data_IF_017179349349
#
_entry.id   IF_017179349349
#
_cell.length_a   1.000
_cell.length_b   1.000
_cell.length_c   1.000
_cell.angle_alpha   90.00
_cell.angle_beta   90.00
_cell.angle_gamma   90.00
#
_symmetry.space_group_name_H-M   'P 1'
#
loop_
_entity.id
_entity.type
_entity.pdbx_description
1 polymer ?
#
# COMPACT_ATOMS: atom_id res chain seq x y z
N UNK A 1 77.56 18.10 -14.89
CA UNK A 1 76.45 17.98 -15.31
C UNK A 1 75.03 17.48 -14.85
N UNK A 2 74.17 18.71 -14.71
CA UNK A 2 73.02 18.75 -14.11
C UNK A 2 71.99 17.99 -15.17
N UNK A 3 71.69 17.08 -14.73
CA UNK A 3 69.76 16.24 -15.60
C UNK A 3 68.86 17.26 -14.69
N UNK A 4 68.57 18.13 -16.04
CA UNK A 4 67.25 18.87 -15.79
C UNK A 4 66.10 17.83 -16.52
N UNK A 5 64.95 16.74 -15.00
CA UNK A 5 63.98 16.22 -15.72
C UNK A 5 62.67 16.88 -15.90
N UNK A 6 62.28 17.22 -17.18
CA UNK A 6 60.78 18.27 -17.32
C UNK A 6 59.83 17.40 -15.99
N UNK A 7 59.06 17.77 -15.50
CA UNK A 7 57.85 17.42 -14.61
C UNK A 7 56.91 17.92 -15.83
N UNK A 8 56.51 16.92 -16.90
CA UNK A 8 54.90 16.98 -17.54
C UNK A 8 53.94 16.37 -16.13
N UNK A 9 53.37 18.04 -16.26
CA UNK A 9 52.14 17.86 -15.55
C UNK A 9 51.14 17.70 -16.68
N UNK A 10 50.61 16.40 -16.94
CA UNK A 10 49.62 15.96 -17.77
C UNK A 10 48.49 16.14 -16.50
N UNK A 11 48.05 17.06 -17.01
CA UNK A 11 46.51 17.37 -16.78
C UNK A 11 45.49 16.80 -17.05
N UNK A 12 45.15 15.61 -16.88
CA UNK A 12 43.92 15.07 -18.06
C UNK A 12 42.80 15.74 -17.46
N UNK A 13 42.34 16.90 -18.13
CA UNK A 13 40.99 17.16 -17.63
C UNK A 13 40.32 16.26 -18.44
N UNK A 14 39.78 15.21 -18.26
CA UNK A 14 38.63 14.20 -18.20
C UNK A 14 37.60 14.86 -18.34
N UNK A 15 37.24 15.90 -19.48
CA UNK A 15 35.92 16.23 -20.33
C UNK A 15 35.02 15.37 -20.62
N UNK A 16 34.51 13.89 -19.44
CA UNK A 16 34.11 13.12 -19.84
C UNK A 16 32.37 13.97 -20.28
N UNK A 17 31.93 13.46 -21.77
CA UNK A 17 30.84 13.78 -22.01
C UNK A 17 29.69 12.72 -21.45
N UNK A 18 29.75 13.10 -20.05
CA UNK A 18 28.76 12.72 -18.82
C UNK A 18 26.95 13.15 -19.27
N UNK A 19 26.26 12.28 -20.12
CA UNK A 19 24.94 12.79 -20.60
C UNK A 19 24.23 12.53 -18.97
N UNK A 20 24.56 13.90 -18.52
CA UNK A 20 23.49 14.09 -16.44
C UNK A 20 21.93 14.10 -17.35
N UNK A 21 21.47 13.00 -16.56
CA UNK A 21 20.06 12.69 -16.71
C UNK A 21 19.75 13.58 -15.12
N UNK A 22 19.03 14.80 -15.51
CA UNK A 22 18.89 15.10 -14.04
C UNK A 22 17.39 14.18 -13.38
N UNK A 23 17.99 14.38 -11.70
CA UNK A 23 17.32 13.46 -10.90
C UNK A 23 16.66 14.33 -10.61
N UNK A 24 15.22 14.05 -10.74
CA UNK A 24 14.00 14.63 -9.76
C UNK A 24 13.44 14.41 -8.54
N UNK A 25 12.91 14.97 -7.46
CA UNK A 25 12.91 14.57 -6.43
C UNK A 25 11.26 14.04 -6.22
N UNK A 26 10.72 13.17 -5.99
CA UNK A 26 9.33 12.94 -5.78
C UNK A 26 8.95 13.11 -4.46
N UNK A 27 8.09 14.20 -4.51
CA UNK A 27 7.57 14.39 -3.05
C UNK A 27 6.21 13.60 -2.64
N UNK A 28 5.77 12.99 -2.17
CA UNK A 28 4.21 11.92 -1.78
C UNK A 28 3.37 12.55 -0.29
N UNK A 29 2.60 13.17 -0.68
CA UNK A 29 1.49 13.88 0.11
C UNK A 29 0.40 13.32 0.22
N UNK A 30 -0.33 13.70 0.90
CA UNK A 30 -1.96 13.00 0.79
C UNK A 30 -2.30 11.82 1.24
N UNK A 31 -1.41 11.00 2.65
CA UNK A 31 -1.21 9.32 2.15
C UNK A 31 -1.30 9.52 3.90
N UNK A 32 -2.89 8.53 4.44
CA UNK A 32 -2.60 8.19 5.79
C UNK A 32 -1.96 7.48 6.50
N UNK A 33 -1.43 7.71 7.68
CA UNK A 33 -0.60 7.15 8.29
C UNK A 33 -1.48 5.90 8.76
N UNK A 34 -2.51 5.82 9.31
CA UNK A 34 -3.37 4.47 9.69
C UNK A 34 -4.75 4.34 8.93
N UNK A 35 -4.92 3.32 8.43
CA UNK A 35 -6.31 3.15 7.99
C UNK A 35 -6.85 2.09 8.72
N UNK A 36 -8.05 2.10 9.42
CA UNK A 36 -8.64 0.80 9.85
C UNK A 36 -9.86 0.50 9.28
N UNK A 37 -10.14 -0.88 8.93
CA UNK A 37 -10.99 -1.12 7.49
C UNK A 37 -11.67 -2.38 8.54
N UNK A 38 -12.67 -3.39 8.06
CA UNK A 38 -13.32 -3.83 8.11
C UNK A 38 -13.31 -5.72 7.18
N UNK A 39 -12.50 -6.47 7.47
CA UNK A 39 -12.11 -7.28 6.57
C UNK A 39 -13.76 -7.80 5.55
N UNK A 40 -13.23 -8.05 4.40
CA UNK A 40 -14.60 -8.21 3.33
C UNK A 40 -16.00 -7.43 3.49
N UNK A 41 -15.89 -6.35 4.12
CA UNK A 41 -16.90 -5.38 4.24
C UNK A 41 -16.23 -3.64 4.00
N UNK A 42 -15.16 -3.52 4.35
CA UNK A 42 -14.52 -1.92 3.53
C UNK A 42 -13.40 -1.73 2.74
N UNK A 43 -13.36 -0.99 1.91
CA UNK A 43 -12.56 -0.62 1.15
C UNK A 43 -11.29 -0.11 1.45
N UNK A 44 -9.96 -0.46 0.85
CA UNK A 44 -8.46 0.53 1.26
C UNK A 44 -8.72 1.43 0.58
N UNK A 45 -8.78 2.23 0.82
CA UNK A 45 -8.54 3.95 -0.77
C UNK A 45 -7.72 4.99 0.33
N UNK A 46 -6.94 5.26 -1.05
CA UNK A 46 -6.13 6.06 -0.78
C UNK A 46 -5.64 7.03 -1.90
N UNK A 47 -5.58 8.10 -1.91
CA UNK A 47 -5.30 9.37 -2.66
C UNK A 47 -4.48 10.29 -2.91
N UNK A 48 -2.87 9.60 -3.21
CA UNK A 48 -1.96 10.68 -2.78
C UNK A 48 -1.93 12.23 -3.45
N UNK A 49 -1.15 12.46 -3.32
CA UNK A 49 -0.93 13.86 -3.92
C UNK A 49 0.53 13.64 -4.50
N UNK A 50 1.21 13.59 -5.63
CA UNK A 50 2.47 12.93 -6.01
C UNK A 50 2.99 14.27 -6.80
N UNK A 51 4.27 15.28 -6.32
CA UNK A 51 5.08 16.22 -7.06
C UNK A 51 6.33 15.82 -7.25
N UNK A 52 6.50 15.86 -8.74
CA UNK A 52 8.14 15.95 -8.77
C UNK A 52 8.92 17.36 -9.44
N UNK A 53 9.91 17.38 -9.02
CA UNK A 53 10.76 18.92 -8.93
C UNK A 53 11.17 19.11 -10.54
N UNK A 54 10.96 17.84 -11.40
CA UNK A 54 11.13 17.80 -12.84
C UNK A 54 9.73 18.60 -13.50
N UNK A 55 9.06 17.51 -13.38
CA UNK A 55 7.50 17.61 -14.08
C UNK A 55 6.08 18.65 -13.43
N UNK A 56 6.16 18.98 -11.98
CA UNK A 56 5.24 19.56 -10.99
C UNK A 56 4.48 18.20 -10.69
N UNK A 57 2.94 18.92 -10.83
CA UNK A 57 2.04 17.48 -10.30
C UNK A 57 2.20 16.26 -11.56
N UNK A 58 2.29 15.14 -10.91
CA UNK A 58 2.01 13.85 -11.57
C UNK A 58 0.53 13.33 -11.54
N UNK A 59 0.02 13.10 -12.68
CA UNK A 59 -0.88 12.55 -12.89
C UNK A 59 -1.38 10.77 -13.16
N UNK A 60 -2.35 10.37 -13.01
CA UNK A 60 -2.28 9.00 -13.06
C UNK A 60 -2.10 8.59 -14.60
N UNK A 61 -2.10 9.54 -15.61
CA UNK A 61 -2.20 9.51 -16.99
C UNK A 61 -0.44 9.21 -17.39
N UNK A 62 0.72 10.17 -16.82
CA UNK A 62 1.88 10.40 -16.93
C UNK A 62 2.68 9.11 -17.72
N UNK A 63 3.14 8.70 -18.59
CA UNK A 63 4.17 7.23 -18.77
C UNK A 63 5.39 7.32 -18.58
N UNK A 64 6.09 8.21 -17.64
CA UNK A 64 6.90 8.56 -17.08
C UNK A 64 7.04 8.22 -16.34
N UNK A 65 5.86 7.34 -14.88
CA UNK A 65 5.91 7.29 -13.65
C UNK A 65 4.93 5.92 -13.70
N UNK A 66 5.58 4.89 -12.81
CA UNK A 66 4.87 3.69 -12.60
C UNK A 66 4.27 3.71 -10.65
N UNK A 67 3.56 3.40 -10.36
CA UNK A 67 2.51 3.31 -9.50
C UNK A 67 2.36 2.10 -9.10
N UNK A 68 3.16 1.80 -7.62
CA UNK A 68 2.59 0.26 -7.07
C UNK A 68 2.47 0.81 -5.22
N UNK A 69 1.22 -0.55 -4.77
CA UNK A 69 1.05 -0.46 -3.82
C UNK A 69 1.40 -2.25 -2.94
N UNK A 70 2.49 -1.79 -2.14
CA UNK A 70 2.50 -3.43 -1.88
C UNK A 70 2.21 -3.68 -0.20
N UNK A 71 2.18 -4.47 0.10
CA UNK A 71 1.48 -4.77 1.37
C UNK A 71 1.72 -5.71 2.26
N UNK A 72 2.26 -6.09 3.34
CA UNK A 72 2.93 -6.66 4.48
C UNK A 72 2.44 -7.05 5.74
N UNK A 73 2.40 -8.27 5.95
CA UNK A 73 1.57 -8.37 7.40
C UNK A 73 2.87 -8.72 8.45
N UNK A 74 2.41 -7.19 9.41
CA UNK A 74 3.49 -6.62 10.55
C UNK A 74 4.10 -7.92 11.16
N UNK A 75 3.28 -8.99 10.93
CA UNK A 75 3.01 -10.40 12.27
C UNK A 75 4.20 -11.24 11.22
N UNK A 76 4.79 -10.64 10.25
CA UNK A 76 5.88 -11.53 10.14
C UNK A 76 5.93 -12.86 10.06
N UNK A 77 4.90 -13.31 9.19
CA UNK A 77 5.17 -14.38 8.55
C UNK A 77 6.12 -14.61 7.41
N UNK A 78 7.54 -14.47 7.63
CA UNK A 78 8.48 -14.93 6.57
C UNK A 78 7.89 -16.15 5.66
N UNK A 79 8.21 -16.31 4.38
CA UNK A 79 8.08 -16.90 3.88
C UNK A 79 9.76 -18.05 4.28
N UNK A 80 9.43 -19.36 3.84
CA UNK A 80 10.65 -20.05 4.24
C UNK A 80 12.26 -19.60 4.12
N UNK A 81 12.10 -18.80 3.15
CA UNK A 81 13.16 -17.93 2.81
C UNK A 81 13.79 -17.02 3.38
N UNK A 82 12.85 -16.81 4.36
CA UNK A 82 13.43 -15.24 5.57
C UNK A 82 12.62 -13.72 4.41
N UNK A 83 11.99 -14.42 3.21
CA UNK A 83 11.44 -13.15 2.58
C UNK A 83 9.84 -12.78 2.97
N UNK A 84 9.70 -11.36 3.37
CA UNK A 84 8.13 -11.18 3.46
C UNK A 84 7.52 -11.62 1.97
N UNK A 85 6.29 -11.19 2.27
CA UNK A 85 5.39 -11.62 1.15
C UNK A 85 5.14 -10.70 0.57
N UNK A 86 5.28 -10.01 -0.27
CA UNK A 86 4.74 -8.94 -0.93
C UNK A 86 3.40 -9.15 -1.70
N UNK A 87 2.27 -8.55 -1.17
CA UNK A 87 0.63 -8.55 -1.85
C UNK A 87 0.74 -6.98 -2.73
N UNK A 88 0.88 -7.63 -3.97
CA UNK A 88 0.29 -6.09 -4.59
C UNK A 88 -0.85 -5.82 -4.53
N UNK A 89 -1.29 -4.52 -4.51
CA UNK A 89 -2.63 -4.00 -3.99
C UNK A 89 -3.39 -3.78 -5.65
N UNK A 90 -2.49 -2.61 -6.32
CA UNK A 90 -2.91 -2.32 -7.42
C UNK A 90 -2.91 -2.93 -8.75
N UNK A 91 -3.04 -4.09 -9.33
CA UNK A 91 -2.36 -5.04 -10.19
C UNK A 91 -3.12 -3.80 -11.61
N UNK A 92 -3.88 -2.92 -11.96
CA UNK A 92 -3.90 -2.06 -12.97
C UNK A 92 -2.98 -0.85 -12.86
N UNK A 93 -1.56 -0.43 -12.22
CA UNK A 93 -1.22 0.43 -12.09
C UNK A 93 -1.52 1.57 -11.75
N UNK A 94 -2.65 1.95 -11.11
CA UNK A 94 -3.12 3.24 -10.74
C UNK A 94 -2.93 3.79 -9.30
N UNK A 95 -2.54 5.00 -9.75
CA UNK A 95 -2.25 5.79 -8.72
C UNK A 95 -2.98 5.83 -7.57
N UNK A 96 -4.07 6.29 -8.03
CA UNK A 96 -4.80 5.59 -6.38
C UNK A 96 -5.19 4.59 -6.15
N UNK A 97 -5.53 4.10 -4.92
CA UNK A 97 -5.68 2.94 -4.32
C UNK A 97 -7.34 3.09 -3.95
N UNK A 98 -7.92 1.85 -4.52
CA UNK A 98 -9.10 1.89 -3.96
C UNK A 98 -9.94 -0.28 -4.34
N UNK A 99 -9.10 -0.56 -3.46
CA UNK A 99 -8.85 -2.48 -2.80
C UNK A 99 -10.37 -2.43 -1.71
N UNK A 100 -10.98 -4.05 -1.82
CA UNK A 100 -11.75 -4.13 -0.95
C UNK A 100 -10.81 -4.49 -0.15
N UNK A 101 -11.26 -4.81 1.49
CA UNK A 101 -10.28 -5.43 2.58
C UNK A 101 -10.45 -6.91 2.55
N UNK A 102 -10.17 -7.39 1.28
CA UNK A 102 -10.37 -8.99 1.73
C UNK A 102 -9.00 -9.50 2.04
N UNK A 103 -8.35 -9.51 3.26
CA UNK A 103 -7.54 -10.01 4.33
C UNK A 103 -7.96 -10.19 5.36
N UNK A 104 -6.94 -11.26 5.79
CA UNK A 104 -6.89 -11.84 7.60
C UNK A 104 -7.15 -10.63 8.12
N UNK A 105 -7.45 -10.61 9.79
CA UNK A 105 -7.59 -9.80 10.55
C UNK A 105 -5.98 -9.61 10.43
N UNK A 106 -5.55 -8.30 11.39
CA UNK A 106 -3.90 -8.30 11.19
C UNK A 106 -3.83 -7.11 11.66
N UNK A 107 -2.73 -6.54 11.79
CA UNK A 107 -1.80 -5.12 11.75
C UNK A 107 -1.15 -5.58 10.07
N UNK A 108 -1.15 -4.57 9.25
CA UNK A 108 -0.18 -4.73 7.93
C UNK A 108 0.77 -3.03 7.39
N UNK A 109 1.97 -3.48 6.75
CA UNK A 109 2.27 -2.05 6.41
C UNK A 109 2.34 -2.08 5.12
N UNK A 110 1.92 -1.26 4.48
CA UNK A 110 1.90 -0.49 3.12
C UNK A 110 2.70 0.31 2.66
N UNK A 111 3.07 0.59 1.18
CA UNK A 111 3.96 0.62 0.93
C UNK A 111 3.49 1.29 -0.98
N UNK A 112 3.29 2.73 -0.65
CA UNK A 112 3.02 3.23 -1.93
C UNK A 112 4.67 3.84 -2.51
N UNK A 113 5.16 3.22 -3.60
CA UNK A 113 5.92 3.08 -4.21
C UNK A 113 6.02 3.93 -5.74
N UNK A 114 6.36 5.04 -5.96
CA UNK A 114 6.02 6.01 -7.03
C UNK A 114 7.84 5.57 -7.61
N UNK A 115 7.94 4.71 -8.99
CA UNK A 115 9.28 5.29 -10.21
C UNK A 115 8.96 5.73 -11.19
N UNK A 116 10.39 6.71 -11.36
CA UNK A 116 10.54 7.43 -12.47
C UNK A 116 11.14 6.34 -13.39
N UNK A 117 10.75 6.22 -14.22
CA UNK A 117 10.21 4.81 -15.56
C UNK A 117 12.05 5.42 -16.29
N UNK A 118 12.22 6.35 -16.14
CA UNK A 118 13.19 7.17 -17.31
C UNK A 118 14.79 6.93 -16.47
N UNK A 119 14.30 7.01 -15.13
CA UNK A 119 15.76 6.82 -14.45
C UNK A 119 15.91 5.91 -13.19
N UNK A 120 14.95 4.89 -13.09
CA UNK A 120 14.88 3.88 -12.71
C UNK A 120 14.94 4.09 -11.14
N UNK A 121 14.92 5.52 -10.56
CA UNK A 121 14.90 5.72 -8.82
C UNK A 121 12.96 5.71 -8.57
N UNK A 122 13.29 5.03 -7.39
CA UNK A 122 11.80 4.61 -6.46
C UNK A 122 11.76 5.26 -5.18
N UNK A 123 11.06 6.21 -5.44
CA UNK A 123 10.47 6.78 -3.66
C UNK A 123 9.25 6.51 -3.36
N UNK A 124 9.64 5.72 -2.06
CA UNK A 124 8.05 5.25 -1.04
C UNK A 124 7.59 5.80 -0.18
N UNK A 125 6.98 5.90 0.34
CA UNK A 125 5.72 6.35 1.35
C UNK A 125 4.79 5.01 1.92
N UNK A 126 5.81 4.83 3.61
CA UNK A 126 4.70 3.90 4.14
C UNK A 126 3.53 3.89 5.06
N UNK A 127 2.64 3.65 5.07
CA UNK A 127 1.23 3.81 5.88
C UNK A 127 1.09 2.50 6.62
N UNK A 128 0.06 2.60 7.79
CA UNK A 128 -0.39 1.36 8.33
C UNK A 128 -1.90 0.89 7.62
N UNK A 129 -2.14 -0.03 7.65
CA UNK A 129 -3.48 -1.12 7.66
C UNK A 129 -3.69 -1.42 8.80
N UNK A 130 -5.03 -0.97 9.82
CA UNK A 130 -5.25 -2.54 10.73
C UNK A 130 -6.56 -2.89 10.01
N UNK A 131 -7.01 -4.27 10.07
CA UNK A 131 -7.76 -4.85 9.48
C UNK A 131 -8.42 -5.75 10.42
N UNK A 132 -9.63 -5.32 10.84
CA UNK A 132 -10.28 -6.30 12.38
C UNK A 132 -11.47 -7.14 10.77
N UNK A 133 -12.22 -7.93 12.05
CA UNK A 133 -12.71 -9.38 11.34
C UNK A 133 -14.43 -8.61 11.78
N UNK A 134 -15.21 -8.64 11.13
CA UNK A 134 -16.32 -8.70 11.59
C UNK A 134 -17.02 -9.59 12.83
N UNK A 135 -16.39 -10.78 13.12
CA UNK A 135 -16.94 -11.58 13.92
C UNK A 135 -16.00 -11.74 15.27
N UNK A 136 -15.31 -10.88 16.03
CA UNK A 136 -14.77 -11.25 17.18
C UNK A 136 -15.51 -10.61 18.45
N UNK A 137 -16.26 -9.75 18.59
CA UNK A 137 -16.77 -9.17 19.55
C UNK A 137 -18.71 -9.04 19.10
N UNK A 138 -18.98 -9.60 19.55
CA UNK A 138 -20.71 -9.46 19.71
C UNK A 138 -22.01 -10.03 20.47
N UNK A 139 -22.71 -9.78 19.99
CA UNK A 139 -24.21 -10.46 20.65
C UNK A 139 -25.13 -11.21 19.42
N UNK A 140 -24.98 -12.76 19.51
CA UNK A 140 -25.65 -13.54 18.91
C UNK A 140 -26.90 -13.42 19.22
N UNK A 141 -27.98 -13.20 18.02
CA UNK A 141 -29.79 -13.36 18.73
C UNK A 141 -30.05 -14.72 17.73
N UNK A 142 -30.63 -15.77 18.88
CA UNK A 142 -31.45 -16.71 17.47
C UNK A 142 -32.93 -16.28 18.09
N UNK A 143 -33.54 -16.38 16.92
CA UNK A 143 -34.86 -16.01 16.24
C UNK A 143 -35.56 -16.75 15.99
N UNK A 144 -36.57 -17.26 16.16
CA UNK A 144 -38.15 -17.66 15.39
C UNK A 144 -38.68 -17.13 14.20
N UNK A 145 -38.45 -17.11 12.94
CA UNK A 145 -38.92 -16.44 12.11
C UNK A 145 -40.14 -16.80 11.62
N UNK A 146 -41.29 -16.46 12.16
CA UNK A 146 -42.60 -16.44 11.23
C UNK A 146 -43.62 -18.09 11.53
N UNK A 147 -44.68 -18.74 10.70
CA UNK A 147 -45.53 -19.35 11.70
C UNK A 147 -44.71 -20.81 11.03
N UNK A 148 -43.83 -20.72 10.18
CA UNK A 148 -42.95 -21.47 9.85
C UNK A 148 -41.61 -22.44 10.13
N UNK A 149 -41.63 -21.31 11.79
CA UNK A 149 -40.93 -22.32 12.91
C UNK A 149 -39.15 -22.26 12.46
N UNK A 150 -39.15 -21.60 10.90
CA UNK A 150 -37.71 -21.18 10.86
C UNK A 150 -37.07 -20.37 11.93
N UNK A 151 -35.35 -21.54 12.04
CA UNK A 151 -34.53 -20.70 12.74
C UNK A 151 -33.67 -19.51 12.24
N UNK A 152 -33.32 -18.41 12.54
CA UNK A 152 -32.43 -17.55 12.43
C UNK A 152 -31.69 -16.98 13.08
N UNK A 153 -30.61 -17.00 12.81
CA UNK A 153 -29.28 -15.99 13.68
C UNK A 153 -29.29 -15.09 13.04
N UNK A 154 -28.92 -14.00 13.93
CA UNK A 154 -28.52 -12.89 14.16
C UNK A 154 -26.84 -12.06 14.45
N UNK A 155 -25.79 -11.23 13.92
CA UNK A 155 -25.41 -10.86 14.83
C UNK A 155 -25.42 -9.52 14.88
N UNK A 156 -24.99 -9.18 15.74
CA UNK A 156 -24.72 -7.76 16.03
C UNK A 156 -23.40 -7.43 16.82
N UNK A 157 -22.23 -7.26 15.40
CA UNK A 157 -20.59 -7.63 16.09
C UNK A 157 -20.08 -5.88 16.02
N UNK A 158 -19.44 -5.75 17.38
CA UNK A 158 -18.94 -4.60 17.80
C UNK A 158 -17.48 -4.58 17.20
N UNK A 159 -17.15 -3.64 16.09
CA UNK A 159 -15.49 -3.35 15.31
C UNK A 159 -15.01 -2.57 16.19
N UNK A 160 -15.24 -1.42 16.38
CA UNK A 160 -14.85 -0.96 17.67
C UNK A 160 -15.70 0.03 18.77
N UNK A 161 -15.23 1.13 19.63
CA UNK A 161 -15.86 1.63 20.61
C UNK A 161 -17.47 2.10 20.09
N UNK A 162 -17.43 2.73 18.65
CA UNK A 162 -17.98 3.97 18.15
C UNK A 162 -19.01 3.07 17.12
N UNK A 163 -18.48 1.64 16.62
CA UNK A 163 -19.34 1.08 15.59
C UNK A 163 -19.56 0.11 15.61
N UNK A 164 -20.80 -0.67 15.07
CA UNK A 164 -21.49 -1.43 15.36
C UNK A 164 -21.91 -2.42 14.27
N UNK A 165 -22.12 -3.19 13.64
CA UNK A 165 -22.65 -4.11 12.09
C UNK A 165 -23.55 -4.98 12.74
N UNK A 166 -24.76 -4.65 12.13
CA UNK A 166 -25.66 -5.81 12.50
C UNK A 166 -25.55 -6.71 11.01
N UNK A 167 -25.61 -8.16 11.03
CA UNK A 167 -25.35 -9.22 10.12
C UNK A 167 -26.68 -9.70 10.32
N UNK A 168 -27.43 -9.87 9.23
CA UNK A 168 -28.44 -10.91 9.40
C UNK A 168 -28.62 -12.14 8.80
N UNK A 169 -29.80 -13.26 9.33
CA UNK A 169 -29.87 -14.70 8.59
C UNK A 169 -27.91 -15.38 8.58
N UNK A 170 -27.01 -15.44 9.52
CA UNK A 170 -25.59 -15.78 9.62
C UNK A 170 -26.10 -17.73 8.51
N UNK A 171 -27.11 -17.67 9.36
CA UNK A 171 -27.29 -19.32 8.42
C UNK A 171 -27.75 -19.67 7.28
N UNK A 172 -27.95 -18.78 6.67
CA UNK A 172 -28.35 -18.65 5.09
C UNK A 172 -26.84 -18.29 4.50
N UNK A 173 -26.09 -17.17 5.62
CA UNK A 173 -25.05 -16.98 4.71
C UNK A 173 -23.81 -17.69 4.68
N UNK A 174 -23.71 -18.82 5.68
CA UNK A 174 -22.56 -19.47 5.87
C UNK A 174 -23.11 -20.96 4.57
N UNK A 175 -23.87 -21.07 3.96
CA UNK A 175 -24.42 -22.48 3.27
C UNK A 175 -24.15 -22.59 2.03
#
# INVERSE_FOLDING_TARGET
MLLFMPFVWACFEDKGNYDYTDLGDIEIENVPELIEVLSGADRIQVTPKITSTLEGEINNSNPNYEFVYKFDKTSGSLNGNGVAPWIVLNSDGNMNLDTLANFPAGNYICYLSVKDVRTGIETMKTFKVKITSSVFEGWMVLCNEGEENRIRMDMISRISAERMVAMHDLLTSLG
#
